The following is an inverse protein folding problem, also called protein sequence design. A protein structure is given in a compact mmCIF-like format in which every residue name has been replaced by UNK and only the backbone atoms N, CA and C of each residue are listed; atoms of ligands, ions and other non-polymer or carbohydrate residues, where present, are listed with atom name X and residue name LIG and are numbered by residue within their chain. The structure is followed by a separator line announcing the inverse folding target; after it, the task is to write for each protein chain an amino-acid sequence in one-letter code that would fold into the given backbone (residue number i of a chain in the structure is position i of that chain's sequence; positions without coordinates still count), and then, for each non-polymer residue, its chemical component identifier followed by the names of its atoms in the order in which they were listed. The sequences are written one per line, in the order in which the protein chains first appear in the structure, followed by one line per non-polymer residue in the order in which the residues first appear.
data_IF_814113459845
#
_entry.id   IF_814113459845
#
_cell.length_a   1.000
_cell.length_b   1.000
_cell.length_c   1.000
_cell.angle_alpha   90.00
_cell.angle_beta   90.00
_cell.angle_gamma   90.00
#
_symmetry.space_group_name_H-M   'P 1'
#
loop_
_entity.id
_entity.type
_entity.pdbx_description
1 polymer ?
#
# COMPACT_ATOMS: atom_id res chain seq x y z
N UNK A 1 -7.29 3.13 -22.24
CA UNK A 1 -7.99 3.00 -20.65
C UNK A 1 -7.13 1.94 -19.81
N UNK A 2 -6.53 2.98 -18.79
CA UNK A 2 -6.34 1.72 -17.79
C UNK A 2 -7.02 0.44 -16.90
N UNK A 3 -6.71 -0.70 -17.28
CA UNK A 3 -7.25 -1.91 -16.59
C UNK A 3 -6.82 -1.85 -15.20
N UNK A 4 -8.00 -2.37 -14.24
CA UNK A 4 -7.78 -2.31 -13.22
C UNK A 4 -8.10 -3.49 -12.93
N UNK A 5 -7.16 -4.46 -12.49
CA UNK A 5 -7.76 -5.93 -11.71
C UNK A 5 -8.41 -6.19 -10.61
N UNK A 6 -9.17 -6.57 -9.91
CA UNK A 6 -10.27 -6.57 -8.74
C UNK A 6 -10.61 -7.56 -8.67
N UNK A 7 -11.94 -7.87 -7.78
CA UNK A 7 -12.86 -8.27 -7.65
C UNK A 7 -14.31 -7.46 -7.61
N UNK A 8 -15.59 -7.81 -8.31
CA UNK A 8 -16.69 -7.26 -8.19
C UNK A 8 -18.20 -8.51 -8.27
N UNK A 9 -19.07 -7.74 -7.55
CA UNK A 9 -20.43 -8.18 -7.75
C UNK A 9 -21.19 -7.40 -8.10
N UNK A 10 -22.07 -7.06 -9.04
CA UNK A 10 -22.60 -6.80 -9.54
C UNK A 10 -24.14 -6.99 -10.00
N UNK A 11 -24.97 -6.31 -9.34
CA UNK A 11 -26.08 -6.63 -9.56
C UNK A 11 -27.28 -5.85 -10.62
N UNK A 12 -27.32 -6.41 -11.21
CA UNK A 12 -28.52 -5.56 -12.66
C UNK A 12 -29.88 -5.53 -11.81
N UNK A 13 -29.79 -3.89 -12.31
CA UNK A 13 -30.97 -3.30 -12.07
C UNK A 13 -32.17 -2.64 -12.48
N UNK A 14 -31.37 -2.46 -13.95
CA UNK A 14 -31.91 -2.34 -15.36
C UNK A 14 -33.27 -2.93 -15.33
N UNK A 15 -34.52 -2.69 -15.76
CA UNK A 15 -35.23 -3.79 -16.09
C UNK A 15 -35.46 -4.07 -17.80
N UNK A 16 -35.02 -3.85 -18.30
CA UNK A 16 -34.29 -3.69 -20.08
C UNK A 16 -33.29 -5.10 -19.90
N UNK A 17 -32.32 -5.38 -18.49
CA UNK A 17 -31.46 -6.00 -18.98
C UNK A 17 -30.42 -5.26 -19.67
N UNK A 18 -29.13 -6.34 -19.24
CA UNK A 18 -27.64 -5.67 -19.20
C UNK A 18 -26.83 -6.58 -20.61
N UNK A 19 -26.70 -6.36 -21.65
CA UNK A 19 -26.00 -7.18 -22.71
C UNK A 19 -24.54 -7.16 -22.46
N UNK A 20 -24.33 -8.32 -22.65
CA UNK A 20 -22.59 -8.09 -22.62
C UNK A 20 -21.98 -8.12 -24.04
N UNK A 21 -20.66 -7.57 -24.00
CA UNK A 21 -20.32 -6.34 -24.83
C UNK A 21 -18.93 -6.93 -25.56
N UNK A 22 -18.52 -7.49 -26.48
CA UNK A 22 -16.76 -7.84 -26.78
C UNK A 22 -15.79 -6.83 -26.47
N UNK A 23 -16.14 -5.65 -26.55
CA UNK A 23 -15.43 -4.74 -26.02
C UNK A 23 -15.86 -3.57 -25.10
N UNK A 24 -14.86 -2.61 -24.06
CA UNK A 24 -15.47 -2.00 -23.29
C UNK A 24 -15.73 -1.09 -23.81
N UNK A 25 -17.30 -0.60 -24.83
CA UNK A 25 -17.51 1.07 -25.29
C UNK A 25 -19.30 0.49 -25.51
N UNK A 26 -19.88 1.57 -25.70
CA UNK A 26 -21.16 1.44 -25.85
C UNK A 26 -21.34 0.86 -27.35
N UNK A 27 -20.80 0.91 -28.29
CA UNK A 27 -20.96 0.42 -29.41
C UNK A 27 -22.23 -0.39 -29.53
N UNK A 28 -23.20 -0.43 -30.49
CA UNK A 28 -24.26 -1.88 -30.83
C UNK A 28 -23.71 -2.89 -30.81
N UNK A 29 -22.57 -2.55 -32.18
CA UNK A 29 -21.89 -3.49 -32.68
C UNK A 29 -20.52 -4.58 -32.05
N UNK A 30 -20.25 -4.13 -31.03
CA UNK A 30 -20.10 -4.96 -30.07
C UNK A 30 -20.76 -5.78 -29.04
N UNK A 31 -22.66 -5.55 -28.72
CA UNK A 31 -23.11 -6.69 -28.14
C UNK A 31 -22.83 -7.73 -28.82
N UNK A 32 -22.58 -8.79 -27.80
CA UNK A 32 -23.34 -10.47 -28.19
C UNK A 32 -24.42 -10.33 -27.73
N UNK A 33 -25.18 -11.29 -28.46
CA UNK A 33 -26.60 -11.22 -28.83
C UNK A 33 -26.85 -12.43 -28.01
N UNK A 34 -25.88 -13.62 -27.86
CA UNK A 34 -26.47 -14.69 -26.93
C UNK A 34 -26.60 -14.70 -25.43
N UNK A 35 -26.02 -13.60 -24.68
CA UNK A 35 -25.78 -13.12 -23.65
C UNK A 35 -26.43 -11.99 -22.69
N UNK A 36 -28.03 -11.98 -22.24
CA UNK A 36 -27.90 -10.53 -21.62
C UNK A 36 -28.52 -11.00 -20.41
N UNK A 37 -28.06 -10.40 -18.75
CA UNK A 37 -28.34 -10.55 -17.67
C UNK A 37 -29.51 -9.85 -17.36
N UNK A 38 -30.34 -10.11 -16.96
CA UNK A 38 -31.66 -9.67 -16.47
C UNK A 38 -32.07 -8.98 -15.19
N UNK A 39 -32.60 -8.58 -14.79
CA UNK A 39 -32.81 -7.39 -13.65
C UNK A 39 -32.74 -8.27 -12.41
N UNK A 40 -32.15 -8.44 -11.47
CA UNK A 40 -31.86 -9.04 -10.39
C UNK A 40 -30.66 -9.91 -10.16
N UNK A 41 -29.62 -10.19 -11.54
CA UNK A 41 -28.82 -11.11 -12.07
C UNK A 41 -27.96 -10.50 -11.10
N UNK A 42 -27.31 -11.37 -10.71
CA UNK A 42 -25.57 -10.86 -10.11
C UNK A 42 -24.29 -11.28 -10.78
N UNK A 43 -24.03 -10.55 -11.31
CA UNK A 43 -22.97 -10.73 -12.47
C UNK A 43 -21.63 -10.55 -11.53
N UNK A 44 -20.17 -11.53 -11.35
CA UNK A 44 -19.23 -11.14 -11.18
C UNK A 44 -17.86 -10.93 -12.03
N UNK A 45 -17.40 -9.80 -11.81
CA UNK A 45 -16.52 -9.12 -12.36
C UNK A 45 -15.04 -9.10 -12.15
N UNK A 46 -13.81 -9.36 -12.65
CA UNK A 46 -12.77 -9.67 -12.57
C UNK A 46 -11.66 -8.54 -12.69
N UNK A 47 -12.55 -7.60 -13.55
CA UNK A 47 -11.67 -6.30 -14.29
C UNK A 47 -12.87 -5.48 -14.13
N UNK A 48 -11.73 -3.99 -14.00
CA UNK A 48 -13.14 -2.56 -14.77
C UNK A 48 -12.00 -1.45 -15.45
N UNK A 49 -12.18 -0.82 -16.09
CA UNK A 49 -12.00 0.46 -16.78
C UNK A 49 -13.20 1.64 -16.78
N UNK A 50 -12.59 2.45 -16.85
CA UNK A 50 -12.98 3.39 -16.76
C UNK A 50 -13.03 4.65 -17.59
N UNK A 51 -14.05 4.92 -18.21
CA UNK A 51 -14.05 4.96 -19.44
C UNK A 51 -14.08 6.77 -19.55
N UNK A 52 -13.82 7.57 -20.91
CA UNK A 52 -13.80 8.90 -20.47
C UNK A 52 -15.16 9.84 -20.59
N UNK A 53 -15.64 9.06 -20.82
CA UNK A 53 -17.58 9.67 -20.67
C UNK A 53 -17.66 9.37 -18.89
N UNK A 54 -16.95 8.84 -18.10
CA UNK A 54 -17.34 9.15 -16.32
C UNK A 54 -18.29 7.35 -16.54
N UNK A 55 -18.33 6.77 -17.03
CA UNK A 55 -18.44 5.33 -17.02
C UNK A 55 -17.74 4.18 -16.94
N UNK A 56 -18.06 3.22 -16.15
CA UNK A 56 -17.07 2.18 -15.40
C UNK A 56 -17.71 1.00 -16.11
N UNK A 57 -16.64 0.35 -17.19
CA UNK A 57 -16.91 -1.18 -18.03
C UNK A 57 -16.38 -2.06 -16.81
N UNK A 58 -17.00 -3.50 -16.82
CA UNK A 58 -16.72 -4.47 -15.93
C UNK A 58 -16.52 -5.78 -17.09
N UNK A 59 -15.75 -6.49 -17.09
CA UNK A 59 -15.29 -7.70 -16.99
C UNK A 59 -15.62 -8.63 -16.74
N UNK A 60 -16.59 -9.53 -17.29
CA UNK A 60 -17.41 -10.45 -16.30
C UNK A 60 -16.75 -11.80 -16.14
N UNK A 61 -16.55 -12.37 -15.53
CA UNK A 61 -15.44 -13.17 -14.77
C UNK A 61 -16.09 -14.93 -15.64
N UNK A 62 -15.03 -15.29 -16.10
CA UNK A 62 -15.40 -16.71 -17.41
C UNK A 62 -15.63 -16.44 -18.61
N UNK A 63 -15.94 -15.53 -18.73
CA UNK A 63 -15.98 -14.52 -20.48
C UNK A 63 -14.90 -13.67 -20.98
N UNK A 64 -15.30 -13.59 -22.14
CA UNK A 64 -14.08 -12.65 -23.30
C UNK A 64 -15.19 -11.47 -22.90
N UNK A 65 -16.12 -11.03 -22.48
CA UNK A 65 -17.44 -10.21 -22.64
C UNK A 65 -17.03 -8.70 -21.29
N UNK A 66 -18.24 -8.00 -21.34
CA UNK A 66 -17.75 -6.66 -20.57
C UNK A 66 -19.23 -5.97 -20.27
N UNK A 67 -19.53 -5.60 -19.17
CA UNK A 67 -20.77 -5.02 -18.92
C UNK A 67 -20.24 -3.48 -18.59
N UNK A 68 -21.51 -2.81 -18.56
CA UNK A 68 -21.00 -1.27 -17.81
C UNK A 68 -22.09 -0.90 -17.39
N UNK A 69 -21.64 -0.32 -16.20
CA UNK A 69 -22.77 0.45 -14.82
C UNK A 69 -23.60 1.47 -14.91
N UNK A 70 -23.70 2.01 -16.04
CA UNK A 70 -24.64 3.16 -16.16
C UNK A 70 -24.80 3.48 -17.66
N UNK A 71 -26.22 4.23 -18.00
CA UNK A 71 -26.07 4.72 -19.66
C UNK A 71 -26.66 6.24 -19.60
N UNK A 72 -25.65 7.04 -19.76
CA UNK A 72 -26.05 8.47 -19.05
C UNK A 72 -26.47 8.81 -17.96
N UNK A 73 -28.06 9.05 -17.81
CA UNK A 73 -28.25 9.26 -16.23
C UNK A 73 -28.94 7.71 -15.59
N UNK A 74 -28.76 6.92 -16.13
CA UNK A 74 -29.20 5.92 -15.73
C UNK A 74 -28.60 4.62 -15.32
N UNK A 75 -28.70 4.08 -14.34
CA UNK A 75 -28.17 3.19 -13.28
C UNK A 75 -28.20 1.80 -13.96
N UNK A 76 -27.90 0.91 -14.88
CA UNK A 76 -27.54 -0.36 -15.63
C UNK A 76 -27.60 -1.27 -14.29
N UNK A 77 -26.38 -1.27 -13.75
CA UNK A 77 -25.77 -2.19 -12.35
C UNK A 77 -25.39 -1.31 -11.18
N UNK A 78 -26.03 -1.92 -10.44
CA UNK A 78 -25.39 -1.65 -8.50
C UNK A 78 -24.51 -2.14 -7.90
N UNK A 79 -23.42 -2.16 -7.36
CA UNK A 79 -22.82 -2.73 -6.57
C UNK A 79 -23.01 -3.24 -5.13
N UNK A 80 -23.49 -4.62 -5.27
CA UNK A 80 -24.35 -5.34 -4.49
C UNK A 80 -23.38 -5.71 -2.89
N UNK A 81 -22.32 -5.86 -3.24
CA UNK A 81 -21.28 -5.71 -2.01
C UNK A 81 -19.83 -5.35 -2.45
N UNK A 82 -19.64 -4.24 -1.60
CA UNK A 82 -17.96 -4.12 -1.55
C UNK A 82 -17.55 -4.68 -0.38
N UNK A 83 -18.08 -6.20 -0.16
CA UNK A 83 -16.85 -7.35 0.26
C UNK A 83 -15.63 -6.35 -0.17
N UNK A 84 -14.46 -5.68 0.44
CA UNK A 84 -13.33 -5.17 -0.10
C UNK A 84 -12.79 -6.37 -0.56
N UNK A 85 -12.27 -6.61 -2.15
CA UNK A 85 -12.03 -7.49 -2.85
C UNK A 85 -10.77 -7.94 -1.19
N UNK A 86 -10.92 -9.23 -1.48
CA UNK A 86 -10.27 -9.94 -0.43
C UNK A 86 -9.15 -9.80 -1.08
N UNK A 87 -7.75 -9.09 -0.54
CA UNK A 87 -6.71 -8.95 -1.86
C UNK A 87 -6.18 -10.93 -1.29
N UNK A 88 -6.36 -11.89 -2.01
CA UNK A 88 -5.90 -12.92 -2.16
C UNK A 88 -4.43 -13.13 -2.30
N UNK A 89 -4.00 -12.00 -2.76
CA UNK A 89 -2.80 -11.56 -2.68
C UNK A 89 -1.92 -11.37 -1.37
N UNK A 90 -2.54 -12.54 -0.15
CA UNK A 90 -1.48 -12.52 0.98
C UNK A 90 -0.51 -13.36 0.68
N UNK A 91 0.45 -12.88 0.64
CA UNK A 91 1.34 -13.27 0.28
C UNK A 91 2.03 -14.80 1.46
N UNK A 92 2.24 -15.50 0.86
CA UNK A 92 2.78 -16.88 2.14
C UNK A 92 4.15 -16.72 2.47
N UNK A 93 4.72 -17.30 3.10
CA UNK A 93 6.32 -17.57 3.23
C UNK A 93 6.80 -18.07 2.31
N UNK A 94 6.38 -19.64 1.95
CA UNK A 94 6.70 -19.98 0.61
C UNK A 94 6.56 -19.57 -0.64
N UNK A 95 5.79 -18.23 -1.04
CA UNK A 95 5.73 -17.60 -1.84
C UNK A 95 6.98 -16.39 -2.03
N UNK A 96 6.47 -15.68 -0.88
CA UNK A 96 8.07 -14.98 -0.83
C UNK A 96 9.55 -15.53 -1.01
N UNK A 97 9.45 -16.66 -0.22
CA UNK A 97 10.94 -17.34 -0.54
C UNK A 97 11.08 -18.05 -1.99
N UNK A 98 10.44 -18.78 -2.63
CA UNK A 98 9.93 -18.97 -4.08
C UNK A 98 10.13 -17.41 -4.84
N UNK A 99 10.12 -16.52 -4.55
CA UNK A 99 10.93 -15.05 -5.44
C UNK A 99 11.88 -14.83 -5.17
N UNK A 100 12.10 -15.21 -4.09
CA UNK A 100 13.73 -14.58 -3.33
C UNK A 100 14.68 -15.67 -4.54
N UNK A 101 14.25 -17.07 -4.07
CA UNK A 101 15.06 -17.65 -5.33
C UNK A 101 14.89 -17.91 -6.29
N UNK A 102 13.76 -17.43 -7.15
CA UNK A 102 13.94 -17.15 -8.27
C UNK A 102 14.45 -15.68 -8.72
N UNK A 103 14.77 -14.81 -7.81
CA UNK A 103 15.23 -13.58 -8.41
C UNK A 103 17.45 -13.29 -8.88
N UNK A 104 17.35 -14.70 -9.09
CA UNK A 104 18.73 -14.89 -9.35
C UNK A 104 19.76 -14.16 -8.84
N UNK A 105 19.41 -13.43 -7.29
CA UNK A 105 20.56 -13.30 -6.73
C UNK A 105 21.03 -14.24 -5.36
N UNK A 106 22.30 -14.48 -5.09
CA UNK A 106 21.80 -14.91 -3.79
C UNK A 106 21.47 -14.22 -2.85
N UNK A 107 20.26 -14.70 -2.37
CA UNK A 107 20.06 -13.60 -0.56
C UNK A 107 19.86 -15.19 -0.13
N UNK A 108 20.70 -14.81 1.19
CA UNK A 108 20.32 -15.40 2.05
C UNK A 108 19.34 -14.95 3.15
N UNK A 109 18.76 -16.00 3.80
CA UNK A 109 17.32 -15.67 4.67
C UNK A 109 18.17 -15.86 5.64
N UNK A 110 17.71 -14.37 6.49
CA UNK A 110 18.40 -14.52 7.81
C UNK A 110 17.57 -14.76 8.84
N UNK A 111 16.23 -14.40 8.61
CA UNK A 111 15.28 -14.57 9.88
C UNK A 111 14.01 -14.49 9.21
N UNK A 112 13.11 -15.68 9.95
CA UNK A 112 11.45 -15.63 9.91
C UNK A 112 11.14 -15.37 11.17
N UNK A 113 10.40 -14.17 11.79
CA UNK A 113 9.39 -13.89 12.18
C UNK A 113 7.87 -13.96 12.12
N UNK A 114 7.18 -15.28 12.50
CA UNK A 114 6.02 -15.61 12.15
C UNK A 114 4.53 -15.16 12.73
N UNK A 115 5.02 -14.69 14.17
CA UNK A 115 4.40 -13.50 14.74
C UNK A 115 4.00 -11.79 14.12
N UNK A 116 4.98 -11.58 13.76
CA UNK A 116 4.97 -10.22 13.00
C UNK A 116 4.70 -10.35 11.49
N UNK A 117 4.85 -11.73 11.04
CA UNK A 117 4.78 -11.77 9.69
C UNK A 117 5.60 -10.99 8.76
N UNK A 118 7.45 -11.25 8.99
CA UNK A 118 8.38 -10.33 8.87
C UNK A 118 9.39 -11.80 8.51
N UNK A 119 9.90 -12.01 6.96
CA UNK A 119 11.01 -12.47 6.35
C UNK A 119 12.19 -11.42 6.20
N UNK A 120 13.28 -12.26 6.63
CA UNK A 120 14.44 -11.16 6.37
C UNK A 120 15.50 -11.54 5.56
N UNK A 121 16.30 -11.18 4.47
CA UNK A 121 17.05 -11.82 3.00
C UNK A 121 18.22 -10.88 3.51
N UNK A 122 19.29 -11.25 2.99
CA UNK A 122 20.61 -10.51 3.31
C UNK A 122 21.50 -11.11 1.56
N UNK A 123 21.33 -9.78 0.76
CA UNK A 123 22.31 -10.39 -0.27
C UNK A 123 24.00 -10.80 -0.15
N UNK A 124 24.38 -11.92 -0.61
CA UNK A 124 25.76 -11.87 -0.77
C UNK A 124 26.64 -11.06 -0.94
N UNK A 125 26.40 -9.90 -2.01
CA UNK A 125 27.03 -8.89 -2.09
C UNK A 125 27.88 -8.04 -1.50
N UNK A 126 29.14 -7.60 -1.86
CA UNK A 126 30.16 -7.13 -0.63
C UNK A 126 30.02 -5.79 0.55
N UNK A 127 27.97 -5.04 -0.57
CA UNK A 127 27.54 -3.95 0.36
C UNK A 127 26.42 -4.84 0.82
N UNK A 128 26.17 -5.87 1.47
CA UNK A 128 25.22 -6.80 2.29
C UNK A 128 23.83 -6.07 2.38
N UNK A 129 23.14 -5.91 1.31
CA UNK A 129 21.80 -5.17 1.85
C UNK A 129 21.12 -6.33 2.73
N UNK A 130 20.44 -5.66 3.35
CA UNK A 130 19.16 -6.33 4.18
C UNK A 130 17.87 -5.94 3.57
N UNK A 131 17.27 -7.17 3.08
CA UNK A 131 15.42 -7.24 2.79
C UNK A 131 14.83 -7.44 3.56
N UNK A 132 13.52 -6.40 4.38
CA UNK A 132 12.69 -6.89 4.79
C UNK A 132 11.55 -7.04 4.26
N UNK A 133 10.82 -8.06 4.62
CA UNK A 133 9.56 -8.36 3.37
C UNK A 133 8.53 -8.63 4.89
N UNK A 134 7.33 -7.93 5.23
CA UNK A 134 6.18 -7.66 5.84
C UNK A 134 5.29 -8.20 5.04
N UNK A 135 5.30 -9.96 4.69
CA UNK A 135 4.43 -10.58 3.69
C UNK A 135 2.55 -10.85 4.24
N UNK A 136 2.53 -10.18 5.69
CA UNK A 136 0.75 -9.90 5.31
C UNK A 136 0.02 -8.62 4.95
N UNK A 137 1.13 -7.43 4.95
CA UNK A 137 1.06 -6.00 4.46
C UNK A 137 1.58 -5.75 3.10
N UNK A 138 2.04 -6.69 2.35
CA UNK A 138 2.80 -6.46 1.43
C UNK A 138 3.86 -5.51 1.12
N UNK A 139 4.58 -5.04 2.61
CA UNK A 139 5.66 -4.66 2.86
C UNK A 139 7.24 -4.96 2.50
N UNK A 140 7.53 -4.33 1.88
CA UNK A 140 8.84 -4.49 1.81
C UNK A 140 9.83 -2.62 2.02
N UNK A 141 11.05 -3.36 2.64
CA UNK A 141 11.87 -2.39 3.48
C UNK A 141 13.49 -3.31 2.16
N UNK A 142 14.38 -2.15 2.34
CA UNK A 142 15.65 -2.89 2.02
C UNK A 142 16.70 -1.40 2.53
N UNK A 143 17.37 -1.79 3.24
CA UNK A 143 18.76 -1.66 4.25
C UNK A 143 20.40 -2.10 3.79
N UNK A 144 20.83 -0.98 3.92
CA UNK A 144 22.41 -1.77 3.84
C UNK A 144 22.74 -1.45 5.34
N UNK A 145 23.68 -2.78 5.50
CA UNK A 145 24.38 -3.12 6.44
C UNK A 145 25.56 -2.54 7.00
N UNK A 146 26.00 -1.49 7.92
CA UNK A 146 26.87 -0.70 8.03
C UNK A 146 27.06 0.60 7.69
N UNK A 147 25.85 1.19 7.22
CA UNK A 147 25.74 2.20 6.53
C UNK A 147 26.48 3.52 7.27
N UNK A 148 28.01 3.90 6.78
CA UNK A 148 28.29 5.17 7.81
C UNK A 148 27.27 6.01 7.77
N UNK A 149 26.49 6.37 8.64
CA UNK A 149 25.84 7.65 8.82
C UNK A 149 24.50 7.66 7.76
N UNK A 150 23.32 7.81 8.19
CA UNK A 150 22.27 8.09 7.34
C UNK A 150 22.15 7.73 6.03
N UNK A 151 22.46 6.86 5.95
CA UNK A 151 22.18 5.75 4.44
C UNK A 151 20.87 5.18 4.45
N UNK A 152 19.98 5.52 3.85
CA UNK A 152 18.52 5.08 3.06
C UNK A 152 18.48 3.62 3.42
N UNK A 153 17.09 4.18 4.22
CA UNK A 153 16.27 2.89 4.73
C UNK A 153 15.21 3.19 3.18
N UNK A 154 15.05 2.30 2.15
CA UNK A 154 13.95 2.38 1.17
C UNK A 154 12.64 1.44 1.89
N UNK A 155 11.34 2.07 2.13
CA UNK A 155 10.52 1.49 2.23
C UNK A 155 9.14 1.25 1.20
N UNK A 156 8.60 0.67 0.53
CA UNK A 156 7.67 0.35 -0.28
C UNK A 156 6.59 -0.66 0.37
N UNK A 157 5.35 0.03 0.30
CA UNK A 157 4.01 -0.27 0.90
C UNK A 157 3.28 -0.56 0.13
N UNK A 158 2.12 -1.73 0.04
CA UNK A 158 1.45 -2.61 -1.13
C UNK A 158 2.03 -2.80 -2.47
N UNK A 159 2.64 -3.39 -1.71
CA UNK A 159 3.86 -3.81 -3.25
C UNK A 159 2.87 -5.03 -3.84
N UNK A 160 3.21 -5.10 -5.13
CA UNK A 160 2.52 -6.57 -5.66
C UNK A 160 3.43 -7.43 -6.07
N UNK A 161 3.43 -9.15 -6.38
CA UNK A 161 4.02 -9.78 -6.66
C UNK A 161 5.39 -9.76 -7.67
N UNK A 162 4.91 -8.70 -9.09
CA UNK A 162 6.14 -8.23 -9.54
C UNK A 162 6.93 -7.39 -9.14
N UNK A 163 6.54 -6.32 -8.51
CA UNK A 163 7.23 -5.20 -7.50
C UNK A 163 8.34 -5.96 -6.71
N UNK A 164 7.99 -7.15 -5.68
CA UNK A 164 8.67 -7.67 -5.14
C UNK A 164 9.39 -8.69 -5.45
N UNK A 165 9.39 -9.17 -6.97
CA UNK A 165 10.65 -9.76 -7.65
C UNK A 165 11.67 -8.89 -7.97
N UNK A 166 11.06 -7.57 -8.64
CA UNK A 166 11.88 -6.65 -9.12
C UNK A 166 12.73 -5.96 -7.94
N UNK A 167 12.59 -5.96 -6.54
CA UNK A 167 13.41 -5.63 -5.68
C UNK A 167 14.20 -6.65 -5.04
N UNK A 168 13.96 -7.78 -5.02
CA UNK A 168 14.36 -8.82 -4.72
C UNK A 168 15.45 -9.27 -6.04
N UNK A 169 15.46 -9.16 -6.94
CA UNK A 169 16.48 -8.90 -8.28
C UNK A 169 17.11 -8.21 -8.34
N UNK A 170 17.16 -6.73 -7.77
CA UNK A 170 17.91 -5.28 -7.78
C UNK A 170 17.55 -4.71 -6.34
N UNK A 171 17.99 -5.09 -5.09
CA UNK A 171 17.68 -4.66 -4.23
C UNK A 171 18.13 -2.76 -3.96
N UNK A 172 19.15 -2.59 -4.44
CA UNK A 172 19.69 -1.29 -4.78
C UNK A 172 19.16 0.06 -5.79
N UNK A 173 18.69 -0.64 -6.35
CA UNK A 173 17.80 -0.14 -7.99
C UNK A 173 16.70 0.42 -7.87
N UNK A 174 15.56 -0.23 -6.75
CA UNK A 174 14.37 0.19 -6.43
C UNK A 174 14.38 1.82 -6.03
N UNK A 175 15.31 2.47 -5.45
CA UNK A 175 15.82 3.72 -5.01
C UNK A 175 14.84 4.56 -5.98
N UNK A 176 13.05 4.58 -5.88
CA UNK A 176 12.48 5.93 -6.05
C UNK A 176 11.56 6.08 -4.50
N UNK A 177 12.34 5.12 -3.39
CA UNK A 177 12.25 5.58 -1.99
C UNK A 177 12.22 7.39 -1.56
N UNK A 178 11.49 7.89 -0.33
CA UNK A 178 11.99 8.73 0.62
C UNK A 178 13.68 8.73 0.36
N UNK A 179 14.49 9.37 -0.08
CA UNK A 179 15.80 9.85 0.40
C UNK A 179 15.59 10.93 1.00
N UNK A 180 14.92 10.91 2.15
CA UNK A 180 14.95 11.54 3.43
C UNK A 180 15.19 12.92 3.17
N UNK A 181 13.72 13.43 2.46
CA UNK A 181 13.64 14.78 2.09
C UNK A 181 13.56 15.75 3.61
N UNK A 182 13.60 15.54 4.63
CA UNK A 182 14.19 15.97 5.77
C UNK A 182 15.34 16.48 5.78
N UNK A 183 16.38 16.42 5.02
CA UNK A 183 17.61 17.06 4.99
C UNK A 183 17.75 17.90 3.92
N UNK A 184 16.89 17.91 2.46
CA UNK A 184 16.58 18.71 1.42
C UNK A 184 15.97 19.81 2.12
N UNK A 185 14.70 19.85 2.84
CA UNK A 185 13.88 20.94 3.53
C UNK A 185 14.90 21.63 4.24
N UNK A 186 15.45 21.17 5.21
CA UNK A 186 16.71 21.43 6.33
C UNK A 186 17.56 22.53 5.71
N UNK A 187 18.27 21.97 4.49
CA UNK A 187 19.15 22.79 3.68
C UNK A 187 18.21 24.33 3.19
N UNK A 188 17.28 23.82 3.09
CA UNK A 188 16.00 24.97 2.18
C UNK A 188 15.42 25.92 3.35
N UNK A 189 15.87 25.26 4.80
CA UNK A 189 15.26 26.49 5.85
C UNK A 189 15.96 27.18 6.01
N UNK A 190 17.73 27.63 5.61
CA UNK A 190 17.92 28.50 5.39
C UNK A 190 18.34 29.47 4.78
N UNK A 191 17.35 29.66 3.85
CA UNK A 191 17.28 30.35 2.48
C UNK A 191 15.71 31.26 2.56
N UNK A 192 15.56 31.90 3.51
CA UNK A 192 14.17 33.09 3.27
C UNK A 192 14.32 33.26 2.39
N UNK A 193 13.17 32.86 1.35
CA UNK A 193 12.85 33.80 0.20
C UNK A 193 11.90 34.88 0.31
N UNK A 194 12.54 35.74 -0.69
CA UNK A 194 11.80 37.17 -0.66
C UNK A 194 10.88 37.06 -1.61
N UNK A 195 9.66 37.73 -1.31
CA UNK A 195 8.12 37.61 -2.22
C UNK A 195 8.22 38.37 -3.23
N UNK A 196 8.39 37.69 -4.36
CA UNK A 196 8.29 38.10 -5.46
C UNK A 196 7.16 37.34 -6.59
N UNK A 197 6.13 37.82 -6.74
CA UNK A 197 5.53 37.61 -7.54
C UNK A 197 3.94 36.21 -7.36
N UNK A 198 3.02 36.56 -8.01
CA UNK A 198 1.40 35.82 -8.12
C UNK A 198 1.71 34.65 -9.45
N UNK A 199 2.11 33.34 -8.80
CA UNK A 199 1.69 32.40 -9.46
C UNK A 199 1.03 31.74 -9.25
N UNK A 200 0.14 30.68 -10.70
CA UNK A 200 -0.82 30.21 -10.57
C UNK A 200 -0.62 28.57 -9.62
N UNK A 201 -1.85 28.20 -9.00
CA UNK A 201 -1.99 27.22 -7.76
C UNK A 201 -2.29 25.90 -8.54
N UNK A 202 -1.66 25.26 -8.82
CA UNK A 202 -2.39 23.97 -9.49
C UNK A 202 -2.82 23.35 -7.90
N UNK A 203 -4.16 23.08 -7.75
CA UNK A 203 -4.68 22.13 -6.81
C UNK A 203 -4.39 20.48 -6.90
N UNK A 204 -3.32 19.91 -5.93
CA UNK A 204 -3.01 18.59 -6.47
C UNK A 204 -2.16 18.08 -5.44
N UNK A 205 -1.69 19.17 -4.73
CA UNK A 205 -0.20 18.98 -3.53
C UNK A 205 -0.90 18.72 -2.20
N UNK A 206 -1.66 19.35 -1.80
CA UNK A 206 -2.34 19.05 -0.18
C UNK A 206 -2.63 18.08 0.59
N UNK A 207 -3.13 17.04 -0.18
CA UNK A 207 -3.56 15.84 0.56
C UNK A 207 -1.95 15.01 1.13
N UNK A 208 -1.09 14.60 -0.13
CA UNK A 208 0.07 13.90 0.08
C UNK A 208 1.20 14.73 1.65
N UNK A 209 1.04 16.05 1.19
CA UNK A 209 1.63 16.38 2.23
C UNK A 209 0.57 16.25 3.94
N UNK A 210 -0.16 16.25 3.54
CA UNK A 210 -1.43 16.23 4.84
C UNK A 210 -0.85 14.46 5.45
N UNK A 211 -0.91 13.98 4.89
CA UNK A 211 -0.61 12.52 4.80
C UNK A 211 0.64 11.96 5.49
N UNK A 212 1.68 12.81 4.73
CA UNK A 212 3.12 12.70 5.28
C UNK A 212 3.56 13.27 6.98
N UNK A 213 2.56 14.54 6.70
CA UNK A 213 2.33 15.54 8.39
C UNK A 213 2.29 14.27 9.57
N UNK A 214 0.57 13.52 9.35
CA UNK A 214 0.38 12.34 10.18
C UNK A 214 1.35 10.96 10.25
N UNK A 215 2.06 11.12 9.19
CA UNK A 215 3.06 9.74 9.51
C UNK A 215 4.21 10.19 10.58
N UNK A 216 4.78 11.88 10.29
CA UNK A 216 5.49 12.45 11.29
C UNK A 216 4.77 12.40 12.80
N UNK A 217 3.67 12.81 12.92
CA UNK A 217 2.82 13.07 14.20
C UNK A 217 3.23 11.60 14.97
N UNK A 218 2.46 10.40 14.11
CA UNK A 218 2.46 9.18 14.56
C UNK A 218 3.85 8.43 15.43
N UNK A 219 5.55 8.84 14.51
CA UNK A 219 6.67 8.95 14.72
C UNK A 219 7.14 9.82 16.46
N UNK A 220 6.63 10.68 16.20
CA UNK A 220 7.21 11.43 17.50
C UNK A 220 6.39 11.25 18.08
N UNK A 221 5.28 10.81 18.01
CA UNK A 221 4.42 9.93 19.49
C UNK A 221 4.82 9.03 19.86
N UNK A 222 5.50 7.69 18.96
CA UNK A 222 6.14 6.74 19.46
C UNK A 222 7.26 7.30 20.42
N UNK A 223 8.56 8.03 19.62
CA UNK A 223 9.28 8.51 20.70
C UNK A 223 8.95 9.07 22.02
N UNK A 224 7.69 9.98 21.98
CA UNK A 224 7.74 10.55 23.10
C UNK A 224 6.76 9.47 24.03
N UNK A 225 6.60 8.28 23.91
CA UNK A 225 6.10 7.14 24.39
C UNK A 225 7.04 6.86 25.29
N UNK A 226 8.14 6.37 24.38
CA UNK A 226 9.50 5.70 25.08
C UNK A 226 10.27 6.69 25.98
N UNK A 227 10.48 8.06 25.48
CA UNK A 227 10.90 8.66 26.74
C UNK A 227 9.91 8.76 27.71
N UNK A 228 8.61 8.36 27.77
CA UNK A 228 7.80 8.75 29.06
C UNK A 228 7.81 7.53 29.69
N UNK A 229 8.56 6.23 28.95
CA UNK A 229 8.21 5.18 29.64
C UNK A 229 9.88 4.79 30.46
N UNK A 230 11.21 5.36 29.75
CA UNK A 230 12.46 5.18 30.97
C UNK A 230 12.17 6.35 31.85
N UNK A 231 11.42 7.83 31.65
CA UNK A 231 11.16 8.37 32.82
C UNK A 231 10.51 7.36 34.03
N UNK A 232 9.63 6.92 34.05
CA UNK A 232 8.78 5.73 34.43
C UNK A 232 9.51 5.01 35.09
N UNK A 233 10.68 4.14 34.85
CA UNK A 233 11.84 3.17 34.91
C UNK A 233 12.66 4.38 35.53
N UNK A 234 12.95 5.25 35.90
CA UNK A 234 13.91 6.63 36.43
C UNK A 234 13.40 7.08 37.71
N UNK A 235 11.79 6.82 37.79
CA UNK A 235 11.07 7.75 38.98
C UNK A 235 11.20 6.23 39.96
N UNK A 236 10.78 5.08 39.70
CA UNK A 236 10.11 3.83 40.40
C UNK A 236 11.59 3.66 41.80
N UNK A 237 12.63 3.74 41.83
CA UNK A 237 13.83 3.68 42.68
C UNK A 237 13.43 4.92 43.88
N UNK A 238 12.82 6.08 43.45
CA UNK A 238 12.54 6.84 44.35
C UNK A 238 11.23 6.80 45.47
N UNK A 239 10.41 6.28 44.06
CA UNK A 239 9.37 5.79 44.92
C UNK A 239 9.61 4.43 45.92
N UNK A 240 9.39 3.63 45.32
CA UNK A 240 10.56 2.38 46.23
C UNK A 240 10.85 3.07 47.44
N UNK A 241 11.72 3.78 47.95
CA UNK A 241 12.30 4.90 48.79
C UNK A 241 11.72 5.63 49.63
N UNK A 242 10.63 6.35 49.19
CA UNK A 242 9.11 6.91 49.90
C UNK A 242 8.18 6.07 50.55
N UNK A 243 8.11 4.60 49.87
CA UNK A 243 7.54 3.60 50.36
C UNK A 243 8.30 2.83 51.56
N UNK A 244 9.28 2.65 51.71
CA UNK A 244 10.02 2.18 52.48
C UNK A 244 10.49 3.60 53.82
N UNK A 245 10.01 4.91 53.52
CA UNK A 245 10.37 5.85 54.86
C UNK A 245 8.68 5.53 55.28
N UNK A 246 7.92 6.04 54.68
CA UNK A 246 6.44 5.97 55.12
C UNK A 246 6.34 4.32 55.75
N UNK A 247 6.32 3.42 55.91
CA UNK A 247 6.87 2.62 56.99
C UNK A 247 7.37 2.54 57.91
N UNK A 248 8.58 2.70 57.89
CA UNK A 248 9.46 3.49 58.75
C UNK A 248 9.03 4.07 59.94
N UNK A 249 8.01 5.30 59.58
CA UNK A 249 7.17 6.39 60.75
C UNK A 249 6.46 5.77 61.47
N UNK A 250 5.97 4.56 60.93
CA UNK A 250 4.43 4.16 61.58
C UNK A 250 4.68 2.74 63.05
N UNK A 251 6.18 2.56 62.53
CA UNK A 251 6.28 1.88 63.84
C UNK A 251 7.38 2.31 64.94
#
# INVERSE_FOLDING_TARGET
MPIEDGQWTMEVVYVGGVGLRRLPTRSQWTRDESKTYKLGDLVKCDKRVLASTGETFYHVEGTDGWVFDKMDTQILLEQNTTAPPTKTDVWTVDFVRGVAMGAGQDLEELSHNAQNHVLTFRTTTPEKIKVTVDYKRGTVGTSIINATKHKIQLIRRNCTPKELAEIMQNPKASGKGFATRLMQQQKNKAVVPTPHGPGIILAGSGEEDLRNSVVMVEDTIEELARKRLDLLKSLKPYDDRRARASTAMKV
#
